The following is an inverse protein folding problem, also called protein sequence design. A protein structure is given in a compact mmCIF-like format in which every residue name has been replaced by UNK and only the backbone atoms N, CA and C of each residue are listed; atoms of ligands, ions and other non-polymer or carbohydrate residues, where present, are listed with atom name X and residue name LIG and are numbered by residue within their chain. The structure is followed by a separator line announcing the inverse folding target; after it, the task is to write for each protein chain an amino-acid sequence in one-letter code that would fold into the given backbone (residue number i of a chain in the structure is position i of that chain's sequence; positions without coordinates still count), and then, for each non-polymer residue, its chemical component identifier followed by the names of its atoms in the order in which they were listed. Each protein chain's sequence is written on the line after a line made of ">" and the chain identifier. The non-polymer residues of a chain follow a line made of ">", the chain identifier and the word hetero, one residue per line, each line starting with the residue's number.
data_IF_172923497406
#
_entry.id   IF_172923497406
#
_cell.length_a   1.000
_cell.length_b   1.000
_cell.length_c   1.000
_cell.angle_alpha   90.00
_cell.angle_beta   90.00
_cell.angle_gamma   90.00
#
_symmetry.space_group_name_H-M   'P 1'
#
loop_
_entity.id
_entity.type
_entity.pdbx_description
1 polymer ?
#
# COMPACT_ATOMS: atom_id res chain seq x y z
N UNK A 1 -7.44 -10.04 12.94
CA UNK A 1 -8.75 -8.68 13.73
C UNK A 1 -9.14 -8.21 12.69
N UNK A 2 -10.52 -7.41 12.49
CA UNK A 2 -10.67 -6.13 11.38
C UNK A 2 -11.06 -4.91 12.34
N UNK A 3 -9.91 -4.00 11.69
CA UNK A 3 -10.29 -2.26 11.81
C UNK A 3 -11.80 -2.12 11.38
N UNK A 4 -12.28 -1.00 12.21
CA UNK A 4 -13.40 -0.50 11.77
C UNK A 4 -13.31 0.52 11.34
N UNK A 5 -14.53 0.67 10.06
CA UNK A 5 -14.57 2.53 9.50
C UNK A 5 -15.15 3.39 10.21
N UNK A 6 -14.09 4.42 10.55
CA UNK A 6 -15.12 5.26 11.10
C UNK A 6 -15.77 6.56 10.57
N UNK A 7 -15.50 6.53 9.19
CA UNK A 7 -16.73 7.40 8.47
C UNK A 7 -16.64 7.14 7.06
N UNK A 8 -18.04 7.46 6.22
CA UNK A 8 -18.85 7.49 5.30
C UNK A 8 -17.54 8.01 3.92
N UNK A 9 -18.44 6.73 3.08
CA UNK A 9 -17.34 7.01 1.83
C UNK A 9 -17.07 8.68 0.91
N UNK A 10 -16.27 9.13 1.24
CA UNK A 10 -15.57 10.60 0.36
C UNK A 10 -15.66 10.29 -0.91
N UNK A 11 -16.44 10.46 -1.86
CA UNK A 11 -16.41 10.10 -3.63
C UNK A 11 -15.37 11.28 -4.28
N UNK A 12 -16.10 12.17 -3.91
CA UNK A 12 -15.50 13.11 -4.34
C UNK A 12 -13.49 13.34 -3.59
N UNK A 13 -13.02 12.46 -3.42
CA UNK A 13 -12.15 12.44 -2.41
C UNK A 13 -10.95 12.58 -3.70
N UNK A 14 -9.91 13.48 -3.78
CA UNK A 14 -8.63 13.18 -4.62
C UNK A 14 -7.52 13.32 -4.28
N UNK A 15 -6.36 12.63 -3.68
CA UNK A 15 -5.57 12.73 -2.87
C UNK A 15 -4.45 13.66 -4.01
N UNK A 16 -3.54 13.89 -3.48
CA UNK A 16 -2.03 14.99 -3.94
C UNK A 16 -1.37 13.52 -3.93
N UNK A 17 -0.42 13.61 -4.75
CA UNK A 17 1.07 13.13 -4.53
C UNK A 17 2.01 13.82 -5.29
N UNK A 18 3.33 13.09 -4.24
CA UNK A 18 4.49 14.01 -3.96
C UNK A 18 6.08 13.06 -3.15
N UNK A 19 6.61 13.77 -3.56
CA UNK A 19 7.82 13.25 -2.06
C UNK A 19 8.21 12.00 -3.11
N UNK A 20 8.01 11.51 -4.49
CA UNK A 20 8.88 10.31 -5.02
C UNK A 20 10.18 10.06 -4.99
N UNK A 21 10.83 8.89 -4.79
CA UNK A 21 12.08 8.93 -5.20
C UNK A 21 12.34 8.52 -6.37
N UNK A 22 12.94 8.78 -7.16
CA UNK A 22 12.87 8.31 -8.48
C UNK A 22 14.32 7.95 -8.86
N UNK A 23 14.84 6.91 -9.15
CA UNK A 23 16.22 6.27 -10.01
C UNK A 23 16.21 5.57 -11.42
N UNK A 24 17.35 5.59 -12.03
CA UNK A 24 17.71 5.18 -13.32
C UNK A 24 16.55 5.83 -14.30
N UNK A 25 17.17 7.52 -14.15
CA UNK A 25 16.42 8.43 -15.25
C UNK A 25 14.97 8.11 -14.80
N UNK A 26 14.44 8.70 -13.94
CA UNK A 26 12.80 7.79 -13.48
C UNK A 26 12.31 6.83 -13.62
N UNK A 27 13.05 5.74 -14.93
CA UNK A 27 12.40 4.51 -15.17
C UNK A 27 12.02 3.41 -13.49
N UNK A 28 12.53 3.95 -12.66
CA UNK A 28 12.18 3.45 -11.17
C UNK A 28 11.51 4.30 -10.50
N UNK A 29 10.69 4.23 -9.37
CA UNK A 29 10.05 4.59 -8.47
C UNK A 29 9.74 3.80 -7.48
N UNK A 30 10.85 4.14 -6.10
CA UNK A 30 11.20 3.09 -4.67
C UNK A 30 10.42 3.88 -3.66
N UNK A 31 9.62 4.76 -3.59
CA UNK A 31 8.68 5.32 -2.79
C UNK A 31 7.77 6.55 -3.53
N UNK A 32 6.79 6.84 -3.01
CA UNK A 32 5.97 8.17 -3.72
C UNK A 32 4.57 8.08 -2.28
N UNK A 33 4.63 9.43 -2.07
CA UNK A 33 3.87 9.84 -0.74
C UNK A 33 2.70 10.15 -1.37
N UNK A 34 1.43 9.95 -0.41
CA UNK A 34 0.33 9.93 -1.22
C UNK A 34 -0.66 10.76 -0.27
N UNK A 35 -1.34 11.76 0.05
CA UNK A 35 -1.73 12.51 1.03
C UNK A 35 -3.15 13.22 0.70
N UNK A 36 -4.40 13.56 1.33
CA UNK A 36 -5.45 13.93 1.46
C UNK A 36 -5.64 15.02 2.82
N UNK A 37 -6.65 15.36 2.65
CA UNK A 37 -7.46 17.38 3.61
C UNK A 37 -8.57 15.20 4.83
N UNK A 38 -8.03 15.31 5.69
CA UNK A 38 -8.61 14.31 6.19
C UNK A 38 -10.04 14.88 6.56
N UNK A 39 -10.72 14.17 7.12
CA UNK A 39 -12.25 14.60 7.62
C UNK A 39 -12.44 15.61 8.95
N UNK A 40 -13.16 16.31 8.44
CA UNK A 40 -12.97 18.12 9.38
C UNK A 40 -13.47 17.62 10.29
N UNK A 41 -14.78 17.02 10.75
CA UNK A 41 -15.30 17.25 12.12
C UNK A 41 -14.91 16.21 13.55
N UNK A 42 -14.39 15.27 12.62
CA UNK A 42 -13.49 14.29 14.15
C UNK A 42 -12.45 14.07 13.26
N UNK A 43 -10.88 14.82 13.33
CA UNK A 43 -10.38 14.70 12.52
C UNK A 43 -9.46 13.60 13.33
N UNK A 44 -8.71 12.14 12.48
CA UNK A 44 -7.61 11.17 12.54
C UNK A 44 -6.29 11.66 11.40
N UNK A 45 -5.84 10.98 12.34
CA UNK A 45 -4.58 11.84 11.25
C UNK A 45 -3.40 10.40 11.29
N UNK A 46 -3.93 9.29 10.66
CA UNK A 46 -3.12 7.88 10.29
C UNK A 46 -2.40 8.14 9.36
N UNK A 47 -1.71 7.39 9.40
CA UNK A 47 -0.76 7.44 8.62
C UNK A 47 -0.46 5.57 8.07
N UNK A 48 -0.40 5.75 6.83
CA UNK A 48 0.24 4.15 6.03
C UNK A 48 1.36 3.87 5.55
N UNK A 49 1.96 2.25 5.58
CA UNK A 49 2.88 2.37 4.56
C UNK A 49 2.51 1.12 3.64
N UNK A 50 2.31 1.19 2.24
CA UNK A 50 1.33 0.11 1.34
C UNK A 50 2.79 -0.10 0.33
N UNK A 51 2.72 -1.63 0.47
CA UNK A 51 2.86 -2.42 -0.50
C UNK A 51 2.39 -3.13 -1.73
N UNK A 52 2.92 -2.76 -2.92
CA UNK A 52 2.69 -3.76 -3.76
C UNK A 52 3.27 -4.30 -4.87
N UNK A 53 3.28 -4.54 -5.82
CA UNK A 53 3.86 -5.53 -7.29
C UNK A 53 5.00 -4.30 -7.61
N UNK A 54 4.52 -3.04 -8.39
CA UNK A 54 5.18 -2.25 -9.13
C UNK A 54 4.81 -1.11 -9.51
N UNK A 55 5.30 0.00 -9.42
CA UNK A 55 4.70 1.26 -10.07
C UNK A 55 4.12 0.98 -11.36
N UNK A 56 3.12 1.54 -11.56
CA UNK A 56 1.85 1.63 -12.92
C UNK A 56 2.18 3.00 -13.43
N UNK A 57 1.58 3.85 -13.05
CA UNK A 57 1.57 5.11 -13.74
C UNK A 57 1.86 6.61 -13.04
N UNK A 58 0.96 6.35 -11.58
CA UNK A 58 1.09 7.48 -10.74
C UNK A 58 2.39 7.96 -10.49
N UNK A 59 3.12 9.37 -10.40
CA UNK A 59 4.13 10.41 -9.93
C UNK A 59 4.26 11.58 -9.04
N UNK A 60 5.03 12.74 -9.19
CA UNK A 60 4.69 13.27 -8.07
C UNK A 60 3.84 14.66 -8.62
N UNK A 61 3.31 14.56 -10.07
CA UNK A 61 2.07 15.49 -10.37
C UNK A 61 0.60 14.91 -10.47
N UNK A 62 0.86 13.36 -10.80
CA UNK A 62 -0.88 13.03 -10.72
C UNK A 62 -0.20 11.96 -9.87
N UNK A 63 -2.04 11.74 -9.36
CA UNK A 63 -2.38 9.87 -8.86
C UNK A 63 -2.95 9.43 -10.12
N UNK A 64 -2.79 7.61 -9.57
CA UNK A 64 -4.32 7.05 -10.59
C UNK A 64 -4.92 6.31 -9.90
N UNK A 65 -6.13 5.23 -11.01
CA UNK A 65 -6.78 4.68 -10.16
C UNK A 65 -6.42 3.74 -8.62
N UNK A 66 -5.15 3.39 -8.75
CA UNK A 66 -4.84 2.26 -7.55
C UNK A 66 -5.13 3.57 -6.33
N UNK A 67 -4.05 4.44 -6.31
CA UNK A 67 -4.13 5.74 -5.63
C UNK A 67 -4.89 5.61 -5.19
N UNK A 68 -5.75 6.40 -5.91
CA UNK A 68 -7.35 7.12 -5.31
C UNK A 68 -8.11 6.35 -4.99
N UNK A 69 -8.16 5.10 -5.60
CA UNK A 69 -9.14 3.91 -4.50
C UNK A 69 -8.75 3.89 -3.25
N UNK A 70 -7.32 3.77 -3.24
CA UNK A 70 -6.65 3.29 -1.97
C UNK A 70 -6.96 4.46 -0.75
N UNK A 71 -6.59 5.54 -1.23
CA UNK A 71 -6.58 7.08 -0.79
C UNK A 71 -8.29 6.95 0.16
N UNK A 72 -8.90 6.96 -0.95
CA UNK A 72 -10.70 6.41 -0.28
C UNK A 72 -11.30 5.62 0.58
N UNK A 73 -10.38 4.53 0.35
CA UNK A 73 -10.91 3.42 1.07
C UNK A 73 -10.15 3.89 2.50
N UNK A 74 -8.89 4.03 2.59
CA UNK A 74 -8.22 4.43 3.61
C UNK A 74 -8.97 6.04 4.68
N UNK A 75 -9.59 6.70 3.66
CA UNK A 75 -9.82 7.47 4.44
C UNK A 75 -11.20 7.25 5.16
N UNK A 76 -12.00 6.16 5.11
CA UNK A 76 -12.85 5.69 5.62
C UNK A 76 -12.40 4.68 7.08
N UNK A 77 -11.16 4.91 7.26
CA UNK A 77 -10.77 4.62 8.42
C UNK A 77 -9.86 5.26 9.34
N UNK A 78 -9.73 6.70 8.81
CA UNK A 78 -9.32 7.47 9.33
C UNK A 78 -7.48 8.21 8.97
N UNK A 79 -7.28 7.39 7.97
CA UNK A 79 -5.95 7.90 7.67
C UNK A 79 -6.31 9.25 6.49
N UNK A 80 -4.76 9.99 6.78
CA UNK A 80 -4.83 11.27 5.87
C UNK A 80 -3.52 10.82 4.76
N UNK A 81 -2.94 9.81 5.11
CA UNK A 81 -1.44 10.14 3.84
C UNK A 81 -1.28 8.11 4.03
N UNK A 82 -0.43 7.97 2.83
CA UNK A 82 -0.02 7.01 2.74
C UNK A 82 1.53 6.90 2.05
N UNK A 83 2.64 6.40 2.45
CA UNK A 83 3.67 5.94 2.03
C UNK A 83 3.64 4.59 0.48
N UNK A 84 3.72 5.01 -0.21
CA UNK A 84 3.63 3.83 -1.91
C UNK A 84 5.02 2.99 -1.65
N UNK A 85 5.07 2.54 -1.20
CA UNK A 85 6.34 1.21 -1.63
C UNK A 85 5.99 -0.08 -2.51
N UNK A 86 6.80 -0.31 -3.26
CA UNK A 86 6.46 -1.80 -4.51
C UNK A 86 7.71 -2.89 -4.05
N UNK A 87 7.42 -4.05 -4.16
CA UNK A 87 8.70 -5.00 -4.54
C UNK A 87 9.52 -4.77 -5.58
N UNK A 88 9.10 -4.34 -6.60
CA UNK A 88 9.66 -3.87 -7.82
C UNK A 88 9.35 -2.11 -8.19
N UNK A 89 10.98 -1.41 -7.84
CA UNK A 89 10.90 -0.04 -8.18
C UNK A 89 10.91 0.00 -9.95
N UNK A 90 10.44 -0.85 -11.09
CA UNK A 90 10.46 -0.46 -12.12
C UNK A 90 8.96 0.11 -12.64
N UNK A 91 8.45 1.11 -13.07
CA UNK A 91 7.84 1.31 -13.83
C UNK A 91 7.12 0.38 -14.46
N UNK A 92 5.88 -0.44 -14.31
CA UNK A 92 5.46 -0.80 -15.73
C UNK A 92 3.69 -0.97 -16.00
N UNK A 93 3.26 -0.67 -16.60
CA UNK A 93 1.56 -1.26 -16.65
C UNK A 93 1.22 -2.51 -16.80
N UNK A 94 2.56 -2.98 -17.11
CA UNK A 94 2.24 -4.93 -17.77
C UNK A 94 3.21 -5.55 -16.40
N UNK A 95 2.77 -6.95 -15.82
CA UNK A 95 3.50 -7.68 -15.71
C UNK A 95 4.69 -7.95 -15.91
N UNK A 96 4.49 -8.46 -16.84
CA UNK A 96 5.69 -9.06 -18.41
C UNK A 96 6.41 -7.43 -18.89
N UNK A 97 6.69 -6.66 -18.14
CA UNK A 97 7.20 -5.42 -17.88
C UNK A 97 8.50 -5.15 -16.95
N UNK A 98 8.24 -6.28 -15.76
CA UNK A 98 8.62 -5.73 -14.45
C UNK A 98 10.56 -6.24 -14.93
N UNK A 99 11.05 -5.74 -14.20
CA UNK A 99 12.59 -5.51 -14.07
C UNK A 99 12.88 -6.39 -12.99
N UNK A 100 13.03 -7.56 -13.25
CA UNK A 100 13.76 -8.45 -12.02
C UNK A 100 14.47 -8.14 -11.22
N UNK A 101 15.92 -7.07 -11.54
CA UNK A 101 16.80 -6.56 -10.97
C UNK A 101 16.44 -5.02 -10.57
N UNK A 102 15.17 -4.90 -10.11
CA UNK A 102 14.63 -3.54 -9.83
C UNK A 102 14.22 -3.95 -8.51
N UNK A 103 14.17 -5.25 -7.65
CA UNK A 103 13.66 -5.14 -6.40
C UNK A 103 14.02 -4.30 -5.34
N UNK A 104 13.16 -3.60 -4.14
CA UNK A 104 13.15 -2.99 -3.43
C UNK A 104 13.64 -3.09 -2.16
N UNK A 105 14.92 -2.56 -1.82
CA UNK A 105 15.56 -3.17 -0.42
C UNK A 105 15.05 -2.13 0.07
N UNK A 106 14.09 -3.11 1.01
CA UNK A 106 12.88 -2.55 2.34
C UNK A 106 13.70 -1.99 3.39
N UNK A 107 14.96 -2.64 3.78
CA UNK A 107 15.78 -1.57 5.13
C UNK A 107 16.54 -0.76 4.85
N UNK A 108 16.13 0.00 3.91
CA UNK A 108 16.34 1.73 3.70
C UNK A 108 14.88 2.39 3.68
N UNK A 109 14.28 1.63 3.81
CA UNK A 109 12.59 2.19 4.62
C UNK A 109 12.11 1.58 6.12
N UNK A 110 13.41 1.19 6.76
CA UNK A 110 13.08 1.08 7.87
C UNK A 110 11.64 2.08 8.78
N UNK A 111 12.74 3.03 8.92
CA UNK A 111 12.21 4.01 9.41
C UNK A 111 10.63 4.52 9.37
N UNK A 112 10.69 4.59 7.93
CA UNK A 112 9.06 4.74 7.08
C UNK A 112 8.06 3.56 8.07
N UNK A 113 8.60 2.52 7.96
CA UNK A 113 7.93 1.03 8.49
C UNK A 113 7.82 1.31 9.94
N UNK A 114 8.40 1.96 10.85
CA UNK A 114 8.41 2.45 12.22
C UNK A 114 7.31 3.17 12.10
N UNK A 115 7.93 4.43 11.94
CA UNK A 115 7.03 5.40 12.19
C UNK A 115 5.24 5.46 11.94
N UNK A 116 5.14 4.81 10.85
CA UNK A 116 3.72 5.00 10.17
C UNK A 116 2.93 3.91 11.20
N UNK A 117 1.47 4.38 11.34
CA UNK A 117 0.48 3.58 11.88
C UNK A 117 0.15 1.37 11.48
N UNK A 118 0.43 1.78 10.47
CA UNK A 118 -0.13 0.74 9.40
C UNK A 118 0.82 0.61 8.68
N UNK A 119 0.99 -1.10 8.41
CA UNK A 119 1.55 -2.10 6.74
C UNK A 119 0.52 -2.21 6.09
N UNK A 120 0.23 -2.12 4.91
CA UNK A 120 -0.75 -2.41 3.99
C UNK A 120 -0.35 -3.11 3.13
N UNK A 121 -0.30 -4.58 2.90
CA UNK A 121 0.12 -5.51 1.60
C UNK A 121 -1.01 -5.51 1.01
N UNK A 122 -0.91 -4.98 -0.45
CA UNK A 122 -1.67 -4.65 -1.29
C UNK A 122 -1.34 -5.57 -2.78
N UNK A 123 -0.84 -6.23 -2.72
CA UNK A 123 0.12 -6.73 -3.90
C UNK A 123 -0.61 -7.47 -4.72
N UNK A 124 -1.86 -7.34 -4.26
CA UNK A 124 -3.16 -8.97 -5.18
C UNK A 124 -3.02 -10.20 -5.07
N UNK A 125 -4.18 -11.24 -5.26
CA UNK A 125 -4.26 -12.50 -4.44
C UNK A 125 -3.76 -13.39 -4.76
N UNK A 126 -2.93 -13.50 -6.26
CA UNK A 126 -2.15 -14.46 -6.93
C UNK A 126 -1.28 -14.65 -6.26
N UNK A 127 -1.10 -15.91 -5.33
CA UNK A 127 0.02 -16.46 -4.27
C UNK A 127 1.24 -17.18 -4.81
N UNK A 128 1.01 -17.57 -6.58
CA UNK A 128 2.06 -17.59 -7.13
C UNK A 128 3.34 -16.71 -7.74
N UNK A 129 2.41 -15.59 -7.94
CA UNK A 129 3.23 -14.71 -8.61
C UNK A 129 3.92 -14.05 -7.40
N UNK A 130 5.42 -13.54 -8.03
CA UNK A 130 6.08 -13.55 -6.77
C UNK A 130 6.29 -13.74 -5.73
N UNK A 131 6.17 -15.06 -5.51
CA UNK A 131 5.87 -15.94 -3.82
C UNK A 131 7.36 -15.81 -3.19
N UNK A 132 8.66 -15.76 -3.73
CA UNK A 132 10.03 -15.69 -2.93
C UNK A 132 10.15 -14.00 -2.78
N UNK A 133 9.62 -13.11 -3.25
CA UNK A 133 9.81 -11.41 -3.23
C UNK A 133 8.94 -11.59 -1.80
N UNK A 134 7.57 -11.67 -2.04
CA UNK A 134 6.68 -11.80 -1.03
C UNK A 134 6.76 -12.00 0.10
N UNK A 135 7.76 -13.71 -0.25
CA UNK A 135 8.21 -14.09 1.51
C UNK A 135 9.10 -13.33 2.02
N UNK A 136 10.25 -13.02 1.28
CA UNK A 136 11.44 -12.04 1.94
C UNK A 136 10.74 -11.15 2.10
N UNK A 137 10.02 -10.18 1.79
CA UNK A 137 9.64 -9.36 2.60
C UNK A 137 8.58 -9.47 4.15
N UNK A 138 7.98 -10.76 3.78
CA UNK A 138 7.43 -10.71 5.19
C UNK A 138 8.62 -11.33 6.36
N UNK A 139 9.37 -11.93 5.59
CA UNK A 139 10.40 -12.23 6.46
C UNK A 139 11.16 -11.29 7.27
N UNK A 140 11.82 -10.00 6.37
CA UNK A 140 12.19 -9.41 6.58
C UNK A 140 11.00 -7.86 7.60
N UNK A 141 9.52 -8.07 7.36
CA UNK A 141 8.61 -7.13 8.53
C UNK A 141 8.50 -8.15 9.74
N UNK A 142 8.52 -9.71 9.60
CA UNK A 142 8.70 -10.58 11.21
C UNK A 142 9.65 -10.21 11.67
N UNK A 143 11.28 -9.99 11.21
CA UNK A 143 12.33 -9.59 11.55
C UNK A 143 12.78 -8.91 12.47
N UNK A 144 12.14 -7.62 12.05
CA UNK A 144 12.07 -6.44 12.60
C UNK A 144 10.74 -6.07 13.24
N UNK A 145 10.04 -6.71 13.31
CA UNK A 145 8.28 -7.18 14.47
C UNK A 145 8.14 -5.70 14.05
N UNK A 146 7.28 -5.80 12.93
CA UNK A 146 6.17 -5.04 12.61
C UNK A 146 4.97 -5.87 12.09
N UNK A 147 5.31 -7.21 12.33
CA UNK A 147 3.63 -8.02 11.62
C UNK A 147 2.06 -7.34 12.32
N UNK A 148 2.44 -7.10 13.94
CA UNK A 148 1.48 -6.37 14.80
C UNK A 148 0.54 -5.55 13.92
N UNK A 149 1.12 -4.86 13.20
CA UNK A 149 0.59 -3.66 12.70
C UNK A 149 0.57 -3.57 11.00
N UNK A 150 0.58 -5.27 10.42
CA UNK A 150 0.63 -5.61 8.81
C UNK A 150 -1.14 -6.00 8.64
N UNK A 151 -1.80 -5.34 7.42
CA UNK A 151 -2.52 -5.49 7.49
C UNK A 151 -2.99 -5.71 5.80
N UNK A 152 -4.36 -6.42 5.25
CA UNK A 152 -4.50 -6.15 4.28
C UNK A 152 -6.24 -6.57 4.06
N UNK A 153 -6.45 -5.56 2.66
CA UNK A 153 -7.61 -5.44 2.08
C UNK A 153 -8.73 -6.80 1.43
N UNK A 154 -9.71 -7.36 2.42
CA UNK A 154 -10.44 -8.52 2.06
C UNK A 154 -11.59 -8.13 1.92
N UNK A 155 -12.01 -8.94 0.98
CA UNK A 155 -13.33 -8.81 0.56
C UNK A 155 -14.16 -9.94 1.77
N UNK A 156 -13.96 -11.15 2.25
CA UNK A 156 -14.42 -11.70 3.00
C UNK A 156 -14.32 -11.49 4.46
N UNK A 157 -13.46 -10.81 4.94
CA UNK A 157 -13.22 -10.76 6.30
C UNK A 157 -11.56 -11.82 6.56
N UNK A 158 -11.01 -12.46 5.32
CA UNK A 158 -9.82 -13.41 5.26
C UNK A 158 -8.63 -12.63 5.55
N UNK A 159 -7.76 -13.07 6.35
CA UNK A 159 -6.20 -12.23 7.17
C UNK A 159 -5.72 -12.90 5.90
N UNK A 160 -5.49 -13.61 4.92
CA UNK A 160 -4.46 -13.63 3.83
C UNK A 160 -4.73 -13.10 2.19
N UNK A 161 -6.23 -12.46 2.25
CA UNK A 161 -6.60 -11.66 1.24
C UNK A 161 -5.81 -10.46 0.96
N UNK A 162 -4.39 -10.44 0.09
CA UNK A 162 -4.04 -9.35 -0.39
C UNK A 162 -4.53 -8.23 -1.35
N UNK A 163 -6.20 -7.59 -1.71
CA UNK A 163 -6.31 -7.38 -2.48
C UNK A 163 -5.86 -6.47 -3.30
N UNK A 164 -5.81 -6.25 -4.68
CA UNK A 164 -5.10 -5.08 -4.87
C UNK A 164 -6.07 -3.80 -4.95
N UNK A 165 -5.53 -2.65 -4.48
CA UNK A 165 -6.59 -1.62 -4.56
C UNK A 165 -7.65 -1.34 -6.00
N UNK A 166 -6.94 -1.51 -6.84
CA UNK A 166 -8.10 -0.66 -8.56
C UNK A 166 -8.63 -2.05 -8.42
N UNK A 167 -9.04 -3.43 -7.85
CA UNK A 167 -9.86 -3.97 -7.94
C UNK A 167 -10.70 -4.82 -6.41
N UNK A 168 -10.81 -3.24 -5.56
CA UNK A 168 -11.55 -3.32 -4.00
C UNK A 168 -12.78 -3.21 -4.75
N UNK A 169 -13.80 -3.22 -3.68
CA UNK A 169 -14.61 -2.65 -3.08
C UNK A 169 -14.92 -1.55 -2.02
N UNK A 170 -15.66 -0.45 -1.86
CA UNK A 170 -15.33 0.51 -0.60
C UNK A 170 -16.14 -0.18 0.58
N UNK A 171 -17.04 -1.63 0.09
CA UNK A 171 -17.76 -2.68 1.16
C UNK A 171 -16.45 -3.46 1.59
N UNK A 172 -15.33 -3.30 1.50
CA UNK A 172 -14.16 -4.56 1.96
C UNK A 172 -13.79 -3.96 2.99
N UNK A 173 -13.18 -4.75 3.78
CA UNK A 173 -12.73 -4.59 4.88
C UNK A 173 -11.03 -4.61 5.26
N UNK A 174 -10.59 -3.91 6.03
CA UNK A 174 -9.26 -3.90 6.35
C UNK A 174 -8.86 -4.80 7.46
N UNK A 175 -8.20 -5.82 7.63
CA UNK A 175 -8.22 -6.90 8.65
C UNK A 175 -6.78 -6.92 8.34
N UNK A 176 -6.48 -7.46 10.08
CA UNK A 176 -4.91 -7.66 10.68
C UNK A 176 -4.46 -8.92 9.61
N UNK A 177 -3.28 -8.50 9.01
CA UNK A 177 -3.10 -9.76 7.91
C UNK A 177 -2.01 -11.17 9.00
N UNK A 178 -2.72 -12.37 8.49
CA UNK A 178 -2.10 -13.30 9.00
C UNK A 178 -1.66 -14.20 8.16
N UNK A 179 -0.11 -14.66 8.34
CA UNK A 179 0.17 -15.41 6.80
C UNK A 179 -0.69 -16.75 6.84
N UNK A 180 -0.83 -17.53 5.79
CA UNK A 180 -1.89 -18.69 5.89
C UNK A 180 -1.19 -20.07 5.59
N UNK A 181 -1.21 -20.91 6.56
CA UNK A 181 -0.75 -22.01 7.22
C UNK A 181 -0.47 -22.74 6.64
#
# INVERSE_FOLDING_TARGET
>A
MTYEKLYELRQTLRPTTKDGLYTDNEKNREILTVRWSGNTENPKNFSAVTIGINPSKANDERSDKTLTQLARFLDMYGFTNFKMLNIFSSYSTQQTGIRANTQTDFSKFKGCLEDTDMIILAWGTDRSAYKDEKNRILEFLKAEKFMEKVFCISKTGNSSDTRHPSRISYSYQLVQFEESA
#
